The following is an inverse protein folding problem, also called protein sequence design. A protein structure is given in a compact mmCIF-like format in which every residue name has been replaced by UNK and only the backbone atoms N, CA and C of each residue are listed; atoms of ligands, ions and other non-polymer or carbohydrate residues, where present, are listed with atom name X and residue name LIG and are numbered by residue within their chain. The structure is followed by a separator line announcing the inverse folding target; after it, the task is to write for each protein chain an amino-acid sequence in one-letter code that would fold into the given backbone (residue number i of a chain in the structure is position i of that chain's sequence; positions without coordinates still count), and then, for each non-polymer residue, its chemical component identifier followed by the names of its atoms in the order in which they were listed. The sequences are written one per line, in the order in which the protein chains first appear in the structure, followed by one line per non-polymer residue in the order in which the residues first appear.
data_IF_240882511914
#
_entry.id   IF_240882511914
#
_cell.length_a   1.000
_cell.length_b   1.000
_cell.length_c   1.000
_cell.angle_alpha   90.00
_cell.angle_beta   90.00
_cell.angle_gamma   90.00
#
_symmetry.space_group_name_H-M   'P 1'
#
loop_
_entity.id
_entity.type
_entity.pdbx_description
1 polymer ?
#
# COMPACT_ATOMS: atom_id res chain seq x y z
N UNK A 1 28.29 -2.27 -22.96
CA UNK A 1 27.57 -2.29 -21.35
C UNK A 1 27.67 -3.19 -21.07
N UNK A 2 28.33 -3.59 -19.05
CA UNK A 2 28.64 -4.73 -18.87
C UNK A 2 27.30 -5.23 -17.82
N UNK A 3 26.68 -5.83 -18.11
CA UNK A 3 25.41 -6.49 -17.05
C UNK A 3 25.58 -6.81 -15.99
N UNK A 4 25.45 -6.12 -14.71
CA UNK A 4 25.17 -5.81 -13.70
C UNK A 4 23.84 -6.42 -13.19
N UNK A 5 24.02 -7.97 -12.23
CA UNK A 5 23.08 -8.77 -11.88
C UNK A 5 22.87 -9.63 -10.20
N UNK A 6 22.37 -9.49 -9.60
CA UNK A 6 22.87 -10.30 -8.14
C UNK A 6 21.37 -10.56 -7.46
N UNK A 7 21.10 -12.05 -7.13
CA UNK A 7 20.25 -12.20 -6.38
C UNK A 7 20.69 -12.37 -5.09
N UNK A 8 19.96 -11.69 -3.82
CA UNK A 8 19.73 -11.97 -2.63
C UNK A 8 18.29 -12.70 -1.99
N UNK A 9 18.88 -14.01 -0.88
CA UNK A 9 18.19 -14.90 -0.14
C UNK A 9 18.54 -15.39 0.85
N UNK A 10 18.27 -15.53 1.61
CA UNK A 10 18.76 -15.89 2.92
C UNK A 10 18.20 -17.29 2.78
N UNK A 11 18.66 -18.00 4.26
CA UNK A 11 18.10 -19.63 4.50
C UNK A 11 16.56 -19.23 4.85
N UNK A 12 16.21 -18.67 5.37
CA UNK A 12 15.21 -17.90 6.34
C UNK A 12 14.46 -17.99 5.20
N UNK A 13 14.07 -16.77 4.46
CA UNK A 13 13.68 -16.73 3.15
C UNK A 13 13.45 -17.21 2.66
N UNK A 14 13.96 -18.20 1.66
CA UNK A 14 13.90 -19.96 1.43
C UNK A 14 12.59 -20.54 1.47
N UNK A 15 13.60 -20.72 3.08
CA UNK A 15 12.27 -21.94 3.62
C UNK A 15 10.56 -21.80 4.16
N UNK A 16 10.73 -19.66 3.71
CA UNK A 16 9.24 -19.20 4.02
C UNK A 16 8.88 -19.07 2.70
N UNK A 17 9.72 -18.78 1.54
CA UNK A 17 8.94 -19.25 0.09
C UNK A 17 8.51 -20.82 -0.24
N UNK A 18 9.01 -21.87 0.66
CA UNK A 18 8.64 -22.98 -0.05
C UNK A 18 7.68 -23.65 0.93
N UNK A 19 7.99 -23.12 2.21
CA UNK A 19 6.29 -23.82 3.37
C UNK A 19 5.23 -23.35 3.40
N UNK A 20 5.04 -22.21 2.20
CA UNK A 20 3.69 -22.34 1.84
C UNK A 20 3.01 -22.79 0.34
N UNK A 21 1.38 -23.39 0.47
CA UNK A 21 0.96 -23.21 -0.70
C UNK A 21 0.48 -22.07 -1.21
N UNK A 22 1.29 -21.84 -2.50
CA UNK A 22 0.90 -20.58 -3.63
C UNK A 22 -0.04 -20.01 -3.56
N UNK A 23 -0.25 -18.59 -3.14
CA UNK A 23 -1.28 -17.46 -3.20
C UNK A 23 -0.97 -16.21 -3.27
N UNK A 24 -0.15 -15.79 -4.77
CA UNK A 24 -0.26 -14.24 -4.85
C UNK A 24 1.39 -14.18 -4.30
N UNK A 25 1.90 -14.18 -5.43
CA UNK A 25 3.39 -13.35 -5.19
C UNK A 25 3.69 -11.86 -5.31
N UNK A 26 4.24 -11.03 -4.25
CA UNK A 26 4.08 -9.41 -4.71
C UNK A 26 5.62 -9.33 -4.84
N UNK A 27 5.29 -8.01 -5.63
CA UNK A 27 7.14 -7.45 -6.55
C UNK A 27 6.69 -6.18 -6.02
N UNK A 28 7.48 -5.55 -5.22
CA UNK A 28 8.01 -4.45 -5.49
C UNK A 28 9.32 -3.60 -6.18
N UNK A 29 8.57 -2.56 -6.77
CA UNK A 29 10.22 -2.19 -8.07
C UNK A 29 10.38 -0.90 -7.46
N UNK A 30 12.04 -0.88 -7.15
CA UNK A 30 12.72 0.40 -7.21
C UNK A 30 13.43 0.76 -7.59
N UNK A 31 13.69 1.98 -8.61
CA UNK A 31 14.67 2.66 -8.84
C UNK A 31 15.52 3.30 -8.11
N UNK A 32 16.85 2.86 -8.29
CA UNK A 32 17.99 3.29 -7.53
C UNK A 32 18.46 4.43 -8.45
N UNK A 33 17.77 5.60 -8.91
CA UNK A 33 18.73 6.74 -10.00
C UNK A 33 19.59 6.94 -9.21
N UNK A 34 19.50 7.72 -8.36
CA UNK A 34 20.71 9.12 -8.00
C UNK A 34 22.51 8.04 -7.20
N UNK A 35 22.49 6.84 -6.90
CA UNK A 35 23.29 6.32 -6.23
C UNK A 35 24.05 5.11 -7.39
N UNK A 36 23.24 4.50 -7.85
CA UNK A 36 24.11 3.41 -8.75
C UNK A 36 23.26 2.90 -10.22
N UNK A 37 22.18 3.84 -10.40
CA UNK A 37 21.40 3.35 -11.48
C UNK A 37 21.22 1.87 -11.50
N UNK A 38 20.96 1.40 -10.09
CA UNK A 38 19.87 0.14 -10.41
C UNK A 38 18.79 -0.17 -10.22
N UNK A 39 17.90 -0.61 -10.51
CA UNK A 39 16.63 -1.46 -10.33
C UNK A 39 16.76 -2.37 -9.36
N UNK A 40 16.20 -1.98 -8.49
CA UNK A 40 15.76 -3.37 -7.54
C UNK A 40 14.08 -4.00 -7.55
N UNK A 41 14.12 -5.20 -7.24
CA UNK A 41 12.88 -5.82 -7.40
C UNK A 41 13.30 -7.02 -5.85
N UNK A 42 11.82 -6.25 -5.47
CA UNK A 42 11.76 -7.50 -4.03
C UNK A 42 10.66 -8.08 -4.15
N UNK A 43 10.80 -9.50 -3.67
CA UNK A 43 9.74 -10.14 -3.69
C UNK A 43 8.98 -10.63 -2.68
N UNK A 44 7.88 -10.46 -2.26
CA UNK A 44 7.27 -10.87 -0.89
C UNK A 44 6.24 -11.66 -0.98
N UNK A 45 5.85 -12.42 -0.23
CA UNK A 45 4.82 -13.19 -0.32
C UNK A 45 3.99 -13.15 1.23
N UNK A 46 2.59 -13.16 0.95
CA UNK A 46 1.25 -12.28 1.94
C UNK A 46 1.43 -13.49 3.11
N UNK A 47 1.60 -12.85 4.39
CA UNK A 47 1.06 -13.33 5.39
C UNK A 47 -0.90 -13.60 5.66
N UNK A 48 -0.89 -14.95 6.38
CA UNK A 48 -1.91 -14.68 7.14
C UNK A 48 -3.07 -13.33 7.45
N UNK A 49 -2.13 -12.39 7.58
CA UNK A 49 -2.44 -11.00 8.52
C UNK A 49 -2.60 -10.32 7.72
N UNK A 50 -2.67 -10.46 6.29
CA UNK A 50 -2.47 -9.39 5.74
C UNK A 50 -0.86 -8.44 4.91
N UNK A 51 0.30 -8.81 5.97
CA UNK A 51 1.40 -8.37 5.96
C UNK A 51 1.94 -9.22 4.78
N UNK A 52 3.22 -8.80 4.20
CA UNK A 52 4.09 -9.19 3.50
C UNK A 52 5.70 -9.37 4.12
N UNK A 53 6.02 -10.82 3.65
CA UNK A 53 7.15 -11.24 3.72
C UNK A 53 8.19 -11.37 2.67
N UNK A 54 9.12 -10.12 2.65
CA UNK A 54 9.98 -10.30 1.77
C UNK A 54 11.19 -11.73 1.63
N UNK A 55 11.06 -12.11 0.61
CA UNK A 55 11.59 -13.93 0.38
C UNK A 55 12.80 -13.69 -0.46
N UNK A 56 12.69 -12.83 -1.69
CA UNK A 56 14.14 -12.10 -2.17
C UNK A 56 14.56 -11.00 -3.13
N UNK A 57 15.76 -10.77 -2.95
CA UNK A 57 15.45 -9.30 -3.57
C UNK A 57 16.73 -9.60 -4.78
N UNK A 58 16.36 -8.28 -6.40
CA UNK A 58 17.22 -8.69 -7.17
C UNK A 58 17.54 -7.35 -7.71
N UNK A 59 18.73 -6.95 -8.00
CA UNK A 59 19.11 -6.12 -7.87
C UNK A 59 20.51 -6.00 -9.52
N UNK A 60 20.06 -5.19 -10.56
CA UNK A 60 20.50 -5.12 -11.60
C UNK A 60 20.37 -3.76 -12.44
N UNK A 61 21.21 -3.48 -13.01
CA UNK A 61 21.16 -2.06 -14.03
C UNK A 61 20.44 -2.14 -15.55
N UNK A 62 19.53 -3.58 -16.01
CA UNK A 62 18.56 -3.31 -16.65
C UNK A 62 17.07 -4.35 -16.55
N UNK A 63 16.05 -3.90 -16.69
CA UNK A 63 15.26 -4.18 -16.31
C UNK A 63 14.48 -4.71 -17.67
N UNK A 64 15.00 -5.11 -19.15
CA UNK A 64 14.43 -5.57 -20.24
C UNK A 64 14.01 -7.11 -19.68
N UNK A 65 12.86 -7.76 -20.44
CA UNK A 65 12.30 -9.16 -20.09
C UNK A 65 13.22 -10.19 -20.06
N UNK A 66 14.15 -9.94 -21.04
CA UNK A 66 15.33 -10.84 -21.24
C UNK A 66 16.40 -10.88 -19.82
N UNK A 67 16.67 -9.63 -19.50
CA UNK A 67 17.52 -9.95 -18.29
C UNK A 67 16.70 -10.45 -16.96
N UNK A 68 15.34 -9.78 -17.12
CA UNK A 68 14.41 -10.20 -15.28
C UNK A 68 14.43 -11.61 -15.70
N UNK A 69 14.02 -12.41 -17.08
CA UNK A 69 13.73 -14.09 -16.51
C UNK A 69 15.50 -14.73 -16.53
N UNK A 70 16.49 -14.16 -16.60
CA UNK A 70 17.67 -14.82 -16.64
C UNK A 70 17.95 -14.44 -14.91
N UNK A 71 17.60 -13.55 -14.48
CA UNK A 71 17.23 -13.31 -13.18
C UNK A 71 16.84 -14.31 -12.23
N UNK A 72 15.52 -14.37 -12.48
CA UNK A 72 14.12 -15.21 -12.00
C UNK A 72 14.60 -16.61 -12.00
N UNK A 73 15.14 -16.66 -13.39
CA UNK A 73 15.94 -18.52 -13.33
C UNK A 73 15.98 -19.15 -11.90
N UNK A 74 17.21 -18.28 -11.75
CA UNK A 74 17.69 -18.34 -9.84
C UNK A 74 16.84 -19.00 -8.97
N UNK A 75 15.74 -18.12 -9.15
CA UNK A 75 14.51 -18.02 -8.00
C UNK A 75 13.91 -19.65 -8.47
N UNK A 76 13.63 -20.07 -9.66
CA UNK A 76 13.31 -21.23 -9.60
C UNK A 76 14.01 -22.68 -9.85
N UNK A 77 15.76 -22.41 -10.07
CA UNK A 77 16.19 -22.97 -9.47
C UNK A 77 16.40 -23.60 -8.50
N UNK A 78 16.60 -22.58 -7.23
CA UNK A 78 16.19 -22.60 -5.64
C UNK A 78 14.96 -23.06 -5.28
N UNK A 79 14.20 -23.05 -5.80
CA UNK A 79 12.62 -22.95 -5.29
C UNK A 79 11.97 -24.09 -6.93
N UNK A 80 12.19 -25.16 -7.06
CA UNK A 80 11.65 -25.65 -8.21
C UNK A 80 10.11 -25.98 -8.01
N UNK A 81 10.02 -26.27 -6.38
CA UNK A 81 8.01 -26.84 -6.48
C UNK A 81 7.10 -25.12 -6.15
N UNK A 82 7.93 -24.39 -6.14
CA UNK A 82 7.60 -22.82 -5.62
C UNK A 82 6.02 -22.78 -7.06
N UNK A 83 4.88 -22.86 -7.32
CA UNK A 83 4.00 -22.08 -8.06
C UNK A 83 3.41 -20.75 -7.62
N UNK A 84 3.26 -20.18 -8.83
CA UNK A 84 2.75 -19.15 -9.09
C UNK A 84 1.33 -18.42 -9.62
N UNK A 85 0.07 -18.22 -8.62
CA UNK A 85 -1.21 -18.41 -9.29
C UNK A 85 -1.40 -16.76 -9.37
N UNK A 86 -0.67 -16.06 -9.18
CA UNK A 86 -0.60 -14.23 -9.75
C UNK A 86 0.50 -13.70 -8.65
N UNK A 87 0.87 -12.80 -9.56
CA UNK A 87 1.84 -11.53 -9.38
C UNK A 87 1.08 -10.30 -8.89
N UNK A 88 1.39 -9.81 -7.78
CA UNK A 88 1.15 -8.55 -7.79
C UNK A 88 1.96 -7.13 -8.15
N UNK A 89 2.25 -6.36 -8.24
CA UNK A 89 2.89 -5.68 -8.53
C UNK A 89 2.47 -3.49 -8.70
N UNK A 90 3.16 -2.72 -8.52
CA UNK A 90 3.02 -1.84 -9.31
C UNK A 90 2.46 -1.17 -10.64
N UNK A 91 2.14 -0.28 -10.50
CA UNK A 91 1.22 0.20 -12.22
C UNK A 91 2.89 0.81 -12.90
N UNK A 92 3.64 0.17 -13.32
CA UNK A 92 5.69 0.58 -13.95
C UNK A 92 5.70 -0.72 -14.73
N UNK A 93 6.26 0.34 -15.78
CA UNK A 93 7.14 -0.87 -17.12
C UNK A 93 7.57 -1.91 -16.00
N UNK A 94 8.46 -1.63 -14.89
CA UNK A 94 9.73 -2.14 -14.48
C UNK A 94 8.45 -3.67 -13.51
N UNK A 95 7.28 -3.34 -13.24
CA UNK A 95 6.35 -4.35 -12.72
C UNK A 95 6.01 -4.95 -13.81
N UNK A 96 5.44 -4.49 -14.73
CA UNK A 96 4.91 -5.42 -15.63
C UNK A 96 6.35 -6.62 -16.43
N UNK A 97 7.19 -5.91 -17.21
CA UNK A 97 8.29 -6.81 -17.24
C UNK A 97 8.69 -7.95 -16.34
N UNK A 98 8.47 -7.53 -14.78
CA UNK A 98 8.67 -8.55 -13.58
C UNK A 98 7.65 -9.84 -13.64
N UNK A 99 6.24 -9.17 -14.11
CA UNK A 99 5.12 -10.09 -14.14
C UNK A 99 5.10 -11.47 -15.48
N UNK A 100 5.63 -10.69 -16.64
CA UNK A 100 5.96 -11.34 -17.80
C UNK A 100 7.23 -12.43 -17.39
N UNK A 101 8.30 -12.09 -17.00
CA UNK A 101 9.37 -12.24 -16.76
C UNK A 101 9.25 -14.20 -15.52
N UNK A 102 8.07 -13.72 -14.96
CA UNK A 102 7.76 -14.61 -14.02
C UNK A 102 6.37 -15.31 -14.49
N UNK A 103 5.94 -15.01 -15.39
CA UNK A 103 4.78 -16.04 -15.71
C UNK A 103 5.76 -17.36 -16.91
N UNK A 104 6.56 -16.24 -17.53
CA UNK A 104 7.13 -17.34 -18.55
C UNK A 104 7.88 -18.55 -17.77
N UNK A 105 8.59 -18.58 -16.50
CA UNK A 105 9.24 -19.22 -16.00
C UNK A 105 8.38 -20.46 -15.04
N UNK A 106 7.11 -19.77 -14.59
CA UNK A 106 6.46 -20.58 -13.57
C UNK A 106 4.91 -20.64 -14.22
N UNK A 107 4.49 -20.88 -15.50
CA UNK A 107 3.33 -20.80 -16.16
C UNK A 107 2.65 -19.64 -15.95
N UNK A 108 1.82 -19.13 -17.08
CA UNK A 108 0.66 -18.29 -16.81
C UNK A 108 0.25 -17.77 -15.60
N UNK A 109 0.58 -16.93 -14.68
CA UNK A 109 0.08 -16.16 -13.92
C UNK A 109 -0.99 -14.88 -14.24
N UNK A 110 -2.08 -14.81 -13.01
CA UNK A 110 -2.67 -13.58 -13.38
C UNK A 110 -1.85 -12.08 -12.72
N UNK A 111 -2.14 -11.26 -13.51
CA UNK A 111 -1.10 -9.93 -13.58
C UNK A 111 -2.34 -9.17 -12.61
N UNK A 112 -1.63 -8.40 -11.39
CA UNK A 112 -2.51 -8.07 -9.89
C UNK A 112 -1.71 -6.80 -10.23
N UNK A 113 -2.23 -5.54 -9.86
CA UNK A 113 -2.17 -4.16 -9.62
C UNK A 113 -2.42 -4.14 -7.59
N UNK A 114 -1.49 -2.94 -7.13
CA UNK A 114 -1.52 -3.03 -5.61
C UNK A 114 -2.39 -1.95 -5.46
N UNK A 115 -3.46 -2.44 -4.63
CA UNK A 115 -4.19 -1.13 -4.48
C UNK A 115 -3.71 0.05 -3.72
N UNK A 116 -3.23 0.05 -2.70
CA UNK A 116 -2.15 1.01 -2.09
C UNK A 116 -1.39 1.98 -2.96
N UNK A 117 -0.56 1.01 -4.00
CA UNK A 117 -0.13 1.82 -5.34
C UNK A 117 -1.10 2.81 -5.67
N UNK A 118 -1.99 2.30 -6.30
CA UNK A 118 -3.16 2.59 -7.37
C UNK A 118 -3.32 3.98 -6.83
N UNK A 119 -4.37 3.53 -5.14
CA UNK A 119 -5.00 4.70 -4.47
C UNK A 119 -3.83 5.77 -4.36
N UNK A 120 -2.47 6.00 -4.25
CA UNK A 120 -1.35 6.59 -4.23
C UNK A 120 -1.50 7.20 -5.82
N UNK A 121 -1.47 6.75 -6.38
CA UNK A 121 -1.27 7.09 -8.41
C UNK A 121 -2.36 7.90 -8.75
N UNK A 122 -3.50 7.73 -8.27
CA UNK A 122 -4.73 8.22 -8.15
C UNK A 122 -4.85 9.48 -7.30
N UNK A 123 -4.74 9.39 -6.36
CA UNK A 123 -4.37 10.84 -5.53
C UNK A 123 -3.16 11.63 -5.97
N UNK A 124 -2.11 11.28 -6.20
CA UNK A 124 -1.16 12.12 -7.49
C UNK A 124 -1.79 12.67 -8.68
N UNK A 125 -2.31 11.72 -9.16
CA UNK A 125 -3.31 12.20 -10.57
C UNK A 125 -4.01 13.45 -10.68
N UNK A 126 -5.18 13.44 -9.40
CA UNK A 126 -6.15 14.36 -8.79
C UNK A 126 -5.19 15.27 -8.75
N UNK A 127 -4.23 15.31 -7.87
CA UNK A 127 -3.62 16.86 -7.30
C UNK A 127 -3.22 17.31 -8.27
N UNK A 128 -2.75 16.61 -9.33
CA UNK A 128 -2.07 17.57 -10.74
C UNK A 128 -3.26 18.08 -11.44
N UNK A 129 -4.33 17.51 -11.59
CA UNK A 129 -5.74 17.77 -12.62
C UNK A 129 -6.69 18.55 -12.11
N UNK A 130 -6.37 18.74 -10.68
CA UNK A 130 -7.67 19.08 -9.95
C UNK A 130 -6.97 20.43 -8.40
N UNK A 131 -5.89 20.71 -8.78
CA UNK A 131 -4.75 21.33 -7.90
C UNK A 131 -5.91 22.36 -6.82
N UNK A 132 -6.74 23.29 -7.12
CA UNK A 132 -7.38 24.53 -6.44
C UNK A 132 -8.79 23.70 -5.39
N UNK A 133 -9.27 22.84 -6.03
CA UNK A 133 -10.63 22.21 -5.28
C UNK A 133 -10.28 20.45 -5.02
N UNK A 134 -10.10 21.18 -3.28
CA UNK A 134 -9.61 20.14 -2.54
C UNK A 134 -10.86 19.65 -2.04
N UNK A 135 -11.73 19.74 -2.10
CA UNK A 135 -13.06 19.52 -1.89
C UNK A 135 -13.81 18.02 -2.92
N UNK A 136 -13.46 18.76 -4.10
CA UNK A 136 -13.46 17.39 -4.62
C UNK A 136 -12.58 16.86 -5.08
N UNK A 137 -11.34 16.91 -4.45
CA UNK A 137 -10.06 15.65 -4.68
C UNK A 137 -10.70 14.65 -3.76
N UNK A 138 -11.30 15.31 -2.25
CA UNK A 138 -12.04 13.87 -1.51
C UNK A 138 -12.79 13.42 -1.96
N UNK A 139 -13.98 14.19 -2.21
CA UNK A 139 -14.82 13.56 -2.70
C UNK A 139 -14.71 12.72 -4.06
N UNK A 140 -13.73 12.79 -5.44
CA UNK A 140 -13.55 11.43 -5.77
C UNK A 140 -12.57 10.55 -5.88
N UNK A 141 -11.60 10.92 -4.27
CA UNK A 141 -10.94 9.83 -4.23
C UNK A 141 -11.97 8.73 -3.12
N UNK A 142 -12.96 9.46 -2.00
CA UNK A 142 -13.74 8.56 -1.44
C UNK A 142 -14.36 7.25 -2.36
N UNK A 143 -15.19 8.70 -3.41
CA UNK A 143 -15.91 7.31 -4.85
C UNK A 143 -14.96 6.44 -5.14
N UNK A 144 -13.58 6.45 -5.38
CA UNK A 144 -12.68 5.86 -6.36
C UNK A 144 -12.57 4.75 -5.03
N UNK A 145 -12.59 4.84 -3.72
CA UNK A 145 -11.89 3.82 -2.66
C UNK A 145 -13.18 2.94 -2.70
N UNK A 146 -14.31 3.20 -3.03
CA UNK A 146 -15.79 2.54 -3.05
C UNK A 146 -15.42 1.64 -3.91
N UNK A 147 -15.26 2.33 -5.74
CA UNK A 147 -14.92 1.09 -6.64
C UNK A 147 -14.31 0.09 -6.88
N UNK A 148 -12.55 0.52 -5.80
CA UNK A 148 -12.00 -0.69 -5.68
C UNK A 148 -12.37 -1.52 -4.69
N UNK A 149 -13.02 -1.24 -3.46
CA UNK A 149 -13.39 -2.21 -2.61
C UNK A 149 -14.77 -2.72 -3.44
N UNK A 150 -15.61 -2.27 -4.26
CA UNK A 150 -16.95 -3.35 -4.82
C UNK A 150 -16.55 -4.79 -5.02
N UNK A 151 -17.18 -5.49 -4.65
CA UNK A 151 -17.03 -7.02 -4.74
C UNK A 151 -17.77 -7.70 -5.41
N UNK A 152 -20.03 -6.88 -5.75
CA UNK A 152 -20.02 -7.01 -6.54
C UNK A 152 -20.03 -6.70 -7.84
N UNK A 153 -20.36 -7.74 -9.12
CA UNK A 153 -19.45 -7.19 -10.55
C UNK A 153 -20.49 -6.03 -10.68
N UNK A 154 -21.86 -6.68 -10.68
CA UNK A 154 -22.73 -5.48 -11.31
C UNK A 154 -22.79 -4.18 -10.46
N UNK A 155 -22.51 -4.21 -8.90
CA UNK A 155 -22.54 -2.66 -8.34
C UNK A 155 -21.13 -2.12 -8.54
N UNK A 156 -20.13 -2.39 -9.34
CA UNK A 156 -18.81 -2.13 -9.79
C UNK A 156 -18.87 -1.58 -10.99
N UNK A 157 -19.71 -2.31 -11.81
CA UNK A 157 -20.24 -1.60 -13.35
C UNK A 157 -21.02 0.01 -13.01
N UNK A 158 -22.26 -0.52 -12.28
CA UNK A 158 -22.97 0.74 -12.16
C UNK A 158 -22.38 1.92 -10.97
N UNK A 159 -21.32 1.34 -9.92
CA UNK A 159 -20.67 2.65 -9.34
C UNK A 159 -19.35 3.16 -10.28
N UNK A 160 -19.40 2.44 -11.53
CA UNK A 160 -17.53 2.79 -12.10
C UNK A 160 -18.57 3.91 -13.13
N UNK A 161 -19.40 3.75 -13.89
CA UNK A 161 -20.50 4.01 -15.22
C UNK A 161 -21.09 5.57 -14.61
N UNK A 162 -21.55 5.71 -12.83
CA UNK A 162 -22.46 6.64 -12.05
C UNK A 162 -21.09 7.40 -11.90
N UNK A 163 -19.53 6.97 -11.50
CA UNK A 163 -18.67 7.61 -11.32
C UNK A 163 -18.37 9.11 -13.02
N UNK A 164 -17.82 8.21 -13.28
CA UNK A 164 -17.84 8.98 -15.08
C UNK A 164 -18.68 9.65 -15.61
N UNK A 165 -19.92 9.52 -15.44
CA UNK A 165 -21.25 10.39 -15.84
C UNK A 165 -21.03 12.03 -15.09
N UNK A 166 -21.09 10.99 -13.64
CA UNK A 166 -20.31 12.44 -12.63
C UNK A 166 -19.79 13.43 -12.31
N UNK A 167 -18.33 12.64 -13.07
CA UNK A 167 -16.99 13.37 -13.08
C UNK A 167 -16.55 14.15 -13.95
N UNK A 168 -16.91 13.47 -15.40
CA UNK A 168 -16.50 14.05 -16.61
C UNK A 168 -16.58 15.02 -16.84
N UNK A 169 -17.29 16.08 -16.14
CA UNK A 169 -17.58 17.92 -16.55
C UNK A 169 -16.76 18.40 -15.29
N UNK A 170 -16.90 17.86 -14.41
CA UNK A 170 -15.72 18.30 -13.36
C UNK A 170 -14.49 18.07 -12.90
N UNK A 171 -14.14 17.18 -13.38
CA UNK A 171 -12.59 16.54 -13.65
C UNK A 171 -12.49 15.76 -14.98
N UNK A 172 -12.40 16.22 -15.73
CA UNK A 172 -12.40 15.39 -17.59
C UNK A 172 -10.81 15.02 -17.86
N UNK A 173 -9.98 15.72 -16.93
CA UNK A 173 -8.83 14.83 -17.24
C UNK A 173 -8.19 14.20 -16.76
N UNK A 174 -9.10 13.76 -15.41
CA UNK A 174 -8.96 12.51 -14.49
C UNK A 174 -9.67 11.56 -15.26
N UNK A 175 -11.01 11.51 -15.51
CA UNK A 175 -11.49 10.95 -15.59
C UNK A 175 -11.52 9.99 -16.75
N UNK A 176 -11.48 10.75 -18.16
CA UNK A 176 -10.83 10.01 -19.14
C UNK A 176 -9.20 9.37 -19.06
N UNK A 177 -8.46 10.14 -18.25
CA UNK A 177 -7.24 8.76 -17.74
C UNK A 177 -7.44 7.63 -17.08
N UNK A 178 -8.70 7.94 -16.32
CA UNK A 178 -9.01 6.30 -15.62
C UNK A 178 -9.95 5.66 -16.42
N UNK A 179 -10.49 5.83 -17.55
CA UNK A 179 -11.23 5.15 -18.41
C UNK A 179 -10.34 4.88 -19.15
N UNK A 180 -9.27 5.67 -19.89
CA UNK A 180 -8.71 4.85 -21.25
C UNK A 180 -7.70 4.17 -20.45
N UNK A 181 -7.01 4.38 -19.05
CA UNK A 181 -5.97 2.98 -18.51
C UNK A 181 -7.00 2.27 -17.54
N UNK A 182 -7.49 2.20 -16.69
CA UNK A 182 -8.21 1.43 -15.96
C UNK A 182 -9.19 0.75 -16.24
N UNK A 183 -10.17 1.16 -16.57
CA UNK A 183 -11.79 0.64 -16.85
C UNK A 183 -11.52 -0.81 -18.29
N UNK A 184 -10.19 -0.33 -18.87
CA UNK A 184 -9.82 -1.76 -20.01
C UNK A 184 -8.98 -2.63 -19.00
N UNK A 185 -9.32 -2.83 -17.85
CA UNK A 185 -8.10 -3.59 -17.34
C UNK A 185 -8.29 -3.78 -15.87
N UNK A 186 -9.92 -4.14 -16.03
CA UNK A 186 -10.62 -4.38 -14.61
C UNK A 186 -9.90 -5.82 -13.65
N UNK A 187 -9.84 -6.88 -14.40
CA UNK A 187 -9.26 -8.10 -13.75
C UNK A 187 -8.02 -7.61 -13.31
N UNK A 188 -6.68 -6.52 -13.34
CA UNK A 188 -6.22 -6.06 -12.87
C UNK A 188 -6.16 -5.64 -11.51
N UNK A 189 -7.20 -5.01 -11.00
CA UNK A 189 -7.05 -3.99 -9.86
C UNK A 189 -8.73 -4.27 -8.94
N UNK A 190 -9.93 -4.36 -9.79
CA UNK A 190 -11.12 -4.33 -9.17
C UNK A 190 -11.55 -5.63 -8.53
N UNK A 191 -11.57 -5.53 -6.96
CA UNK A 191 -12.09 -6.36 -6.23
C UNK A 191 -12.97 -7.70 -6.42
N UNK A 192 -14.17 -7.16 -6.95
CA UNK A 192 -14.96 -8.51 -7.41
C UNK A 192 -14.02 -9.25 -8.53
N UNK A 193 -13.45 -9.08 -9.22
CA UNK A 193 -12.34 -9.57 -10.01
C UNK A 193 -11.43 -10.47 -10.01
N UNK A 194 -10.72 -10.48 -8.26
CA UNK A 194 -9.80 -10.92 -7.77
C UNK A 194 -10.20 -12.10 -6.44
N UNK A 195 -11.72 -12.14 -5.81
CA UNK A 195 -12.13 -12.78 -5.00
C UNK A 195 -11.71 -14.02 -4.73
N UNK A 196 -11.59 -14.67 -5.65
CA UNK A 196 -10.85 -16.14 -5.88
C UNK A 196 -9.19 -16.28 -5.60
N UNK A 197 -8.93 -15.15 -5.26
CA UNK A 197 -7.35 -15.27 -4.93
C UNK A 197 -7.69 -14.69 -3.21
N UNK A 198 -6.64 -15.61 -2.57
CA UNK A 198 -7.44 -15.75 -1.02
C UNK A 198 -7.68 -13.77 -0.80
N UNK A 199 -8.56 -13.76 0.44
CA UNK A 199 -9.19 -12.07 0.04
C UNK A 199 -8.55 -10.78 0.97
N UNK A 200 -7.58 -11.21 1.75
CA UNK A 200 -7.05 -10.16 2.13
C UNK A 200 -5.52 -9.49 1.54
N UNK A 201 -5.09 -9.90 0.19
CA UNK A 201 -3.81 -9.94 -0.51
C UNK A 201 -4.21 -8.12 -1.49
N UNK A 202 -4.96 -7.60 -1.17
CA UNK A 202 -5.14 -6.65 -2.51
C UNK A 202 -4.00 -5.53 -2.16
N UNK A 203 -3.70 -5.23 -1.00
CA UNK A 203 -2.36 -4.30 -0.72
C UNK A 203 -1.10 -5.04 0.25
N UNK A 204 -0.33 -4.86 0.14
CA UNK A 204 1.15 -5.22 0.96
C UNK A 204 1.53 -4.08 1.45
N UNK A 205 1.28 -4.02 3.00
CA UNK A 205 1.81 -3.02 3.78
C UNK A 205 3.17 -2.75 3.82
N UNK A 206 3.90 -4.37 3.92
CA UNK A 206 5.01 -4.27 3.62
C UNK A 206 6.39 -3.67 2.23
N UNK A 207 5.55 -3.54 1.99
CA UNK A 207 5.53 -3.07 -0.05
C UNK A 207 6.12 -1.69 0.70
N UNK A 208 4.83 -0.95 1.53
CA UNK A 208 5.25 0.64 1.57
C UNK A 208 5.99 0.68 2.70
N UNK A 209 6.38 -0.53 3.82
CA UNK A 209 7.90 0.04 4.93
C UNK A 209 9.03 -0.19 4.40
N UNK A 210 9.36 -1.01 3.32
CA UNK A 210 10.00 -1.15 2.39
C UNK A 210 10.39 -0.08 1.48
N UNK A 211 10.13 0.45 0.86
CA UNK A 211 10.12 1.63 0.28
C UNK A 211 10.52 2.79 0.68
N UNK A 212 9.34 2.92 2.40
CA UNK A 212 10.02 4.25 3.12
C UNK A 212 11.47 3.87 4.10
N UNK A 213 11.66 2.94 3.97
CA UNK A 213 12.93 2.30 4.54
C UNK A 213 14.17 2.42 3.42
N UNK A 214 13.87 2.24 2.36
CA UNK A 214 14.75 2.29 1.10
C UNK A 214 15.10 3.96 0.70
N UNK A 215 13.69 4.54 0.62
CA UNK A 215 13.38 5.98 1.31
C UNK A 215 14.77 6.87 1.92
N UNK A 216 14.24 6.22 3.12
CA UNK A 216 15.16 6.94 4.65
C UNK A 216 16.98 6.42 4.34
N UNK A 217 17.13 5.07 4.16
CA UNK A 217 18.32 4.74 3.66
C UNK A 217 18.57 6.07 2.16
N UNK A 218 18.24 6.36 1.34
CA UNK A 218 18.81 7.34 0.21
C UNK A 218 18.14 8.58 0.51
N UNK A 219 18.09 8.83 1.41
CA UNK A 219 17.18 10.85 2.07
C UNK A 219 19.03 11.26 2.94
N UNK A 220 19.24 10.53 3.37
CA UNK A 220 21.03 11.08 4.04
C UNK A 220 21.94 10.77 2.57
N UNK A 221 21.82 12.01 2.13
CA UNK A 221 22.26 12.20 0.66
C UNK A 221 24.01 12.77 0.79
N UNK A 222 24.71 12.50 1.79
CA UNK A 222 26.02 13.26 2.10
C UNK A 222 26.92 12.36 2.02
N UNK A 223 26.64 11.11 1.67
CA UNK A 223 27.53 9.96 1.76
C UNK A 223 27.45 8.74 0.79
N UNK A 224 28.69 9.05 -0.22
CA UNK A 224 28.48 7.97 -0.58
C UNK A 224 28.63 6.50 -0.51
N UNK A 225 27.14 6.20 -0.23
CA UNK A 225 27.32 4.46 0.26
C UNK A 225 27.44 3.71 -0.90
N UNK A 226 27.85 2.63 -0.42
CA UNK A 226 28.10 1.23 -1.29
C UNK A 226 27.05 0.56 -1.76
N UNK A 227 27.30 -0.27 -2.93
CA UNK A 227 25.89 -1.18 -2.71
C UNK A 227 25.90 -2.25 -1.95
N UNK A 228 27.06 -2.50 -1.15
CA UNK A 228 27.07 -3.71 -0.16
C UNK A 228 26.44 -3.34 0.98
N UNK A 229 26.06 -1.92 1.26
CA UNK A 229 25.85 -1.03 2.68
C UNK A 229 23.82 -1.69 2.14
N UNK A 230 23.40 -1.48 1.00
CA UNK A 230 21.87 -1.38 0.50
C UNK A 230 22.08 -3.36 0.92
N UNK A 231 22.95 -4.25 0.80
CA UNK A 231 22.45 -5.64 0.38
C UNK A 231 22.13 -5.79 2.04
N UNK A 232 23.30 -5.39 3.00
CA UNK A 232 23.00 -5.55 4.14
C UNK A 232 21.77 -4.50 4.67
N UNK A 233 21.25 -3.62 4.48
CA UNK A 233 19.54 -3.42 4.72
C UNK A 233 18.36 -4.23 3.76
N UNK A 234 18.92 -4.69 3.31
CA UNK A 234 17.73 -5.58 2.45
C UNK A 234 17.86 -7.25 2.99
N UNK A 235 19.20 -7.47 3.53
CA UNK A 235 19.05 -8.45 4.36
C UNK A 235 18.57 -8.31 5.54
N UNK A 236 18.61 -7.44 6.32
CA UNK A 236 18.57 -7.26 7.88
C UNK A 236 17.00 -6.92 7.97
N UNK A 237 16.17 -6.06 7.40
CA UNK A 237 15.32 -5.57 6.46
C UNK A 237 13.90 -6.08 7.76
N UNK A 238 14.14 -7.13 7.93
CA UNK A 238 12.61 -8.00 8.70
C UNK A 238 13.60 -8.15 10.53
N UNK A 239 14.70 -7.92 10.42
CA UNK A 239 15.43 -7.58 11.60
C UNK A 239 14.73 -6.75 12.47
N UNK A 240 15.10 -5.37 11.38
CA UNK A 240 14.85 -4.06 11.92
C UNK A 240 13.11 -3.93 12.51
N UNK A 241 12.37 -4.35 11.73
CA UNK A 241 10.93 -4.27 12.07
C UNK A 241 10.52 -5.42 13.48
N UNK A 242 11.14 -6.34 13.24
CA UNK A 242 10.58 -6.95 15.03
C UNK A 242 11.72 -6.38 15.75
N UNK A 243 12.38 -5.21 15.86
CA UNK A 243 12.99 -4.37 16.88
C UNK A 243 12.15 -2.99 16.72
N UNK A 244 11.69 -2.44 15.70
CA UNK A 244 10.64 -1.05 16.08
C UNK A 244 9.35 -1.79 16.58
N UNK A 245 8.75 -2.97 16.47
CA UNK A 245 7.97 -3.47 17.22
C UNK A 245 7.41 -3.31 18.74
N UNK A 246 9.24 -4.06 18.94
CA UNK A 246 9.54 -3.59 20.41
C UNK A 246 10.42 -2.03 21.03
N UNK A 247 10.40 -1.93 20.32
CA UNK A 247 11.27 0.30 20.70
C UNK A 247 9.92 0.80 20.60
N UNK A 248 9.18 0.84 19.61
CA UNK A 248 8.26 1.78 19.62
C UNK A 248 7.32 2.41 21.07
N UNK A 249 8.13 1.73 21.98
CA UNK A 249 7.31 2.61 23.46
C UNK A 249 8.00 3.97 23.85
N UNK A 250 9.11 4.07 22.59
CA UNK A 250 10.04 5.25 23.12
C UNK A 250 9.77 6.08 21.83
N UNK A 251 8.89 7.35 21.89
CA UNK A 251 9.40 8.31 20.05
C UNK A 251 10.50 9.50 20.58
N UNK A 252 10.92 9.55 19.35
CA UNK A 252 11.55 10.93 18.82
C UNK A 252 11.53 11.08 17.64
N UNK A 253 10.91 12.01 17.76
CA UNK A 253 10.83 13.39 16.37
C UNK A 253 11.48 13.92 15.56
N UNK A 254 11.45 14.07 14.30
CA UNK A 254 12.43 15.32 13.94
C UNK A 254 11.95 15.91 12.37
N UNK A 255 11.72 16.79 12.70
CA UNK A 255 10.97 17.65 11.05
C UNK A 255 12.10 18.42 10.53
N UNK A 256 12.27 18.29 9.45
CA UNK A 256 12.46 19.64 8.12
C UNK A 256 12.49 19.49 6.92
N UNK A 257 11.72 20.42 6.53
CA UNK A 257 11.18 20.39 5.03
C UNK A 257 12.22 21.33 4.28
N UNK A 258 12.39 20.45 2.91
CA UNK A 258 13.12 22.09 1.84
C UNK A 258 12.69 21.09 0.63
N UNK A 259 12.48 22.17 -0.28
CA UNK A 259 11.69 22.03 -1.78
C UNK A 259 12.83 21.22 -2.32
N UNK A 260 12.38 20.31 -3.62
CA UNK A 260 12.98 20.06 -4.53
C UNK A 260 11.43 19.96 -5.85
N UNK A 261 10.62 20.84 -6.22
CA UNK A 261 10.18 20.50 -7.58
C UNK A 261 10.71 20.87 -8.51
N UNK A 262 10.75 19.88 -9.55
CA UNK A 262 10.62 19.90 -10.86
C UNK A 262 11.38 18.31 -11.61
N UNK A 263 10.56 17.76 -12.41
CA UNK A 263 10.83 16.67 -13.52
C UNK A 263 10.35 15.15 -12.99
N UNK A 264 10.32 14.23 -13.85
CA UNK A 264 8.35 13.91 -14.23
C UNK A 264 8.28 12.65 -13.42
N UNK A 265 9.01 11.48 -12.59
CA UNK A 265 8.72 10.43 -12.03
C UNK A 265 8.95 10.40 -10.86
N UNK A 266 7.79 10.70 -9.70
CA UNK A 266 7.96 10.41 -8.60
C UNK A 266 8.76 11.40 -7.75
N UNK A 267 8.30 12.39 -7.75
CA UNK A 267 8.95 13.15 -6.25
C UNK A 267 7.71 13.29 -5.41
N UNK A 268 8.01 12.47 -3.90
CA UNK A 268 7.52 12.38 -3.20
C UNK A 268 7.07 14.03 -2.26
N UNK A 269 5.59 13.38 -2.15
CA UNK A 269 4.83 14.39 -0.67
C UNK A 269 5.41 13.85 0.92
N UNK A 270 6.19 15.06 1.20
CA UNK A 270 6.30 15.17 2.52
C UNK A 270 5.39 16.85 2.63
N UNK A 271 5.37 16.90 4.01
CA UNK A 271 4.45 18.22 4.96
C UNK A 271 2.67 18.05 4.35
N UNK A 272 1.87 17.79 5.55
CA UNK A 272 1.95 18.32 7.39
C UNK A 272 1.25 16.84 7.95
N UNK A 273 1.83 16.73 9.01
CA UNK A 273 2.27 15.55 9.79
C UNK A 273 1.64 15.49 10.74
N UNK A 274 0.26 15.64 11.67
CA UNK A 274 0.02 15.08 12.77
C UNK A 274 -1.20 14.84 12.61
N UNK A 275 -2.37 15.84 11.56
CA UNK A 275 -3.83 15.03 11.69
C UNK A 275 -4.36 13.69 10.67
N UNK A 276 -3.10 13.96 9.61
CA UNK A 276 -3.37 12.58 8.64
C UNK A 276 -2.59 11.42 9.36
N UNK A 277 -1.58 11.65 10.48
CA UNK A 277 -1.14 10.22 11.15
C UNK A 277 -1.88 9.90 12.08
N UNK A 278 -2.94 11.04 13.03
CA UNK A 278 -3.53 10.90 14.12
C UNK A 278 -5.35 9.98 13.28
N UNK A 279 -5.55 10.27 11.82
CA UNK A 279 -6.41 9.54 11.61
C UNK A 279 -6.26 8.37 10.79
N UNK A 280 -4.47 8.16 9.81
CA UNK A 280 -4.41 6.82 9.55
C UNK A 280 -4.18 5.95 10.84
N UNK A 281 -3.69 6.37 11.73
CA UNK A 281 -3.52 6.04 13.33
C UNK A 281 -5.18 5.22 13.74
N UNK A 282 -6.33 5.93 13.87
CA UNK A 282 -7.86 6.01 14.20
C UNK A 282 -8.54 4.20 13.13
N UNK A 283 -7.61 4.95 12.20
CA UNK A 283 -8.25 3.83 10.99
C UNK A 283 -7.71 2.11 11.11
N UNK A 284 -6.46 2.04 11.32
CA UNK A 284 -5.54 1.33 11.79
C UNK A 284 -5.56 0.57 12.87
N UNK A 285 -6.49 1.48 14.38
CA UNK A 285 -6.66 1.22 15.25
C UNK A 285 -8.08 0.50 14.94
N UNK A 286 -9.07 1.00 14.45
CA UNK A 286 -10.34 0.15 14.08
C UNK A 286 -10.57 -0.75 13.55
N UNK A 287 -9.81 -1.11 12.42
CA UNK A 287 -9.27 -1.97 11.65
C UNK A 287 -8.64 -3.21 12.49
N UNK A 288 -7.84 -2.71 13.48
CA UNK A 288 -7.55 -4.12 14.59
C UNK A 288 -8.41 -4.23 15.18
N UNK A 289 -9.30 -3.83 15.58
CA UNK A 289 -10.33 -3.88 16.75
C UNK A 289 -11.64 -4.79 15.48
N UNK A 290 -12.06 -4.35 14.91
CA UNK A 290 -13.02 -4.84 13.94
C UNK A 290 -12.22 -6.49 13.96
N UNK A 291 -11.16 -6.78 13.32
CA UNK A 291 -10.65 -7.98 13.24
C UNK A 291 -10.31 -8.46 14.45
N UNK A 292 -10.40 -8.13 15.68
CA UNK A 292 -10.23 -8.85 16.59
C UNK A 292 -11.75 -9.12 17.24
N UNK A 293 -12.87 -8.55 17.02
CA UNK A 293 -13.82 -9.08 17.58
C UNK A 293 -14.79 -9.76 16.24
N UNK A 294 -13.93 -10.23 14.96
CA UNK A 294 -14.46 -11.23 14.16
C UNK A 294 -14.04 -12.78 14.49
N UNK A 295 -12.74 -12.43 15.65
CA UNK A 295 -12.19 -13.62 16.24
C UNK A 295 -11.51 -13.27 17.45
N UNK A 296 -12.79 -13.53 18.52
CA UNK A 296 -12.68 -13.53 20.03
C UNK A 296 -12.00 -14.72 20.51
N UNK A 297 -10.42 -14.48 20.60
CA UNK A 297 -10.31 -15.21 22.01
C UNK A 297 -10.60 -15.54 23.08
N UNK A 298 -11.41 -16.71 23.48
CA UNK A 298 -12.37 -16.99 24.62
C UNK A 298 -12.11 -16.73 25.81
N UNK A 299 -10.78 -16.21 26.08
CA UNK A 299 -10.11 -16.65 27.82
C UNK A 299 -10.22 -15.75 28.86
N UNK A 300 -10.83 -14.22 28.18
CA UNK A 300 -10.96 -12.93 29.45
C UNK A 300 -11.84 -12.23 28.95
N UNK A 301 -13.11 -12.27 29.12
CA UNK A 301 -13.93 -11.49 28.67
C UNK A 301 -14.06 -9.47 29.68
N UNK A 302 -13.69 -10.07 30.38
CA UNK A 302 -13.47 -8.59 31.41
C UNK A 302 -12.58 -7.66 30.62
N UNK A 303 -10.83 -8.72 31.03
CA UNK A 303 -10.17 -7.98 30.68
C UNK A 303 -10.24 -7.41 28.95
N UNK A 304 -10.82 -8.26 28.32
CA UNK A 304 -11.20 -7.81 26.62
C UNK A 304 -12.26 -6.36 26.63
N UNK A 305 -13.08 -6.08 27.62
CA UNK A 305 -14.29 -5.12 27.69
C UNK A 305 -12.81 -4.00 28.17
N UNK A 306 -12.58 -3.73 29.19
CA UNK A 306 -11.60 -2.99 29.83
C UNK A 306 -10.31 -2.43 28.52
N UNK A 307 -9.88 -3.56 27.86
CA UNK A 307 -9.41 -3.05 26.48
C UNK A 307 -10.12 -2.24 25.17
N UNK A 308 -11.06 -2.97 24.78
CA UNK A 308 -12.00 -2.63 24.29
C UNK A 308 -12.64 -0.78 24.62
N UNK A 309 -12.99 -0.75 25.57
CA UNK A 309 -13.32 0.30 26.29
C UNK A 309 -12.05 1.73 26.38
N UNK A 310 -11.09 1.30 26.33
CA UNK A 310 -9.40 2.21 26.90
C UNK A 310 -9.42 2.56 25.72
N UNK A 311 -9.41 1.17 24.09
CA UNK A 311 -9.09 1.74 22.87
C UNK A 311 -9.92 2.84 22.60
N UNK A 312 -11.34 2.52 22.79
CA UNK A 312 -12.56 3.51 21.91
C UNK A 312 -12.45 4.56 22.55
N UNK A 313 -11.94 4.69 23.81
CA UNK A 313 -11.88 6.27 24.47
C UNK A 313 -10.40 7.38 24.25
N UNK A 314 -9.65 6.20 23.48
CA UNK A 314 -8.74 6.78 22.74
C UNK A 314 -9.29 7.41 21.21
N UNK A 315 -9.85 6.48 20.31
CA UNK A 315 -10.45 6.56 19.62
C UNK A 315 -11.28 8.21 19.24
N UNK A 316 -12.17 8.05 20.17
CA UNK A 316 -12.72 8.82 20.77
C UNK A 316 -12.22 10.37 20.72
N UNK A 317 -11.41 10.32 21.67
CA UNK A 317 -10.57 11.54 22.14
C UNK A 317 -9.84 12.39 20.65
N UNK A 318 -9.73 11.36 19.90
CA UNK A 318 -8.49 12.01 18.61
C UNK A 318 -9.47 12.34 17.65
N UNK A 319 -10.89 11.76 17.66
CA UNK A 319 -12.00 12.20 16.56
C UNK A 319 -12.61 13.58 17.39
N UNK A 320 -12.66 13.70 18.38
CA UNK A 320 -12.90 14.83 19.26
C UNK A 320 -11.83 16.02 19.04
N UNK A 321 -10.78 15.87 18.96
CA UNK A 321 -9.67 16.95 18.53
C UNK A 321 -9.80 17.48 16.81
N UNK A 322 -9.55 15.99 16.15
CA UNK A 322 -10.03 16.32 15.03
C UNK A 322 -11.29 17.35 14.71
N UNK A 323 -12.08 17.27 15.18
CA UNK A 323 -13.77 18.04 14.96
C UNK A 323 -13.54 18.97 15.64
N UNK A 324 -13.05 19.51 16.96
CA UNK A 324 -12.26 21.18 17.26
C UNK A 324 -11.53 21.64 15.87
N UNK A 325 -10.65 20.63 15.95
CA UNK A 325 -10.08 21.64 14.82
C UNK A 325 -10.51 21.59 13.84
N UNK A 326 -11.82 21.30 13.23
CA UNK A 326 -12.28 21.72 11.72
C UNK A 326 -13.07 22.53 11.86
N UNK A 327 -13.63 23.00 13.50
CA UNK A 327 -14.73 23.83 13.47
C UNK A 327 -14.40 25.53 14.13
N UNK A 328 -12.73 25.23 13.95
CA UNK A 328 -12.16 26.77 14.20
C UNK A 328 -11.88 26.73 12.53
N UNK A 329 -11.84 26.18 11.21
CA UNK A 329 -11.64 26.85 10.07
C UNK A 329 -13.14 26.80 9.30
N UNK A 330 -13.98 26.82 9.59
CA UNK A 330 -15.59 26.65 8.75
C UNK A 330 -15.89 27.87 9.04
N UNK A 331 -16.96 29.00 8.42
CA UNK A 331 -17.74 29.24 8.53
C UNK A 331 -19.12 29.02 9.18
N UNK A 332 -19.95 29.39 10.39
CA UNK A 332 -21.30 28.86 10.48
C UNK A 332 -22.21 28.40 9.57
N UNK A 333 -22.27 28.02 8.32
CA UNK A 333 -23.33 27.87 7.69
C UNK A 333 -23.40 26.72 6.95
N UNK A 334 -22.21 25.45 7.08
CA UNK A 334 -22.38 24.53 7.02
C UNK A 334 -22.96 23.01 7.91
N UNK A 335 -23.40 23.48 8.67
CA UNK A 335 -24.41 22.52 10.15
C UNK A 335 -24.36 20.84 9.71
N UNK A 336 -24.64 20.64 8.41
CA UNK A 336 -25.62 19.56 8.00
C UNK A 336 -24.89 18.25 7.74
N UNK A 337 -23.38 18.56 7.54
CA UNK A 337 -22.40 17.43 7.42
C UNK A 337 -21.98 17.11 8.93
N UNK A 338 -21.78 17.64 10.32
CA UNK A 338 -21.79 17.41 11.65
C UNK A 338 -22.76 16.20 12.03
N UNK A 339 -23.79 16.61 11.82
CA UNK A 339 -25.09 15.86 12.23
C UNK A 339 -24.61 14.49 11.93
N UNK A 340 -24.00 14.16 10.90
CA UNK A 340 -24.35 12.94 10.13
C UNK A 340 -23.24 11.94 10.90
N UNK A 341 -21.91 12.49 11.13
CA UNK A 341 -20.45 11.98 11.60
C UNK A 341 -20.86 11.76 13.33
N UNK A 342 -21.79 12.70 13.84
CA UNK A 342 -22.28 12.14 15.41
C UNK A 342 -23.08 11.25 15.15
N UNK A 343 -23.99 10.98 14.48
CA UNK A 343 -25.18 10.01 14.36
C UNK A 343 -24.07 8.40 13.69
N UNK A 344 -23.21 8.70 13.04
CA UNK A 344 -22.24 7.38 12.36
C UNK A 344 -21.77 6.91 14.10
N UNK A 345 -21.24 8.07 14.75
CA UNK A 345 -20.43 7.63 15.87
C UNK A 345 -20.92 7.15 17.14
N UNK A 346 -22.21 7.92 17.26
CA UNK A 346 -23.30 7.25 18.03
C UNK A 346 -23.68 5.48 17.94
N UNK A 347 -24.13 5.46 16.97
CA UNK A 347 -24.45 3.95 16.14
C UNK A 347 -23.47 3.02 16.46
N UNK A 348 -22.02 3.40 16.50
CA UNK A 348 -21.07 2.46 16.37
C UNK A 348 -21.01 2.40 17.83
N UNK A 349 -21.03 3.43 18.77
CA UNK A 349 -21.14 3.17 20.83
C UNK A 349 -22.07 2.05 20.86
N UNK A 350 -23.53 2.98 20.11
CA UNK A 350 -24.61 2.25 21.06
C UNK A 350 -24.54 0.52 20.52
N UNK A 351 -23.68 0.43 19.07
CA UNK A 351 -23.85 -1.21 18.83
C UNK A 351 -22.88 -1.72 19.64
N UNK A 352 -21.80 -1.45 20.57
CA UNK A 352 -20.57 -2.31 21.00
C UNK A 352 -21.48 -2.10 23.06
N UNK A 353 -22.11 -0.96 23.25
CA UNK A 353 -22.78 -1.18 24.87
C UNK A 353 -23.66 -2.04 24.90
N UNK A 354 -24.17 -3.28 24.18
CA UNK A 354 -24.85 -4.54 24.56
C UNK A 354 -24.31 -5.94 25.08
#
# INVERSE_FOLDING_TARGET
DNLFAVGLQTRQQLDIMRGGDTRVLCVDTTYCKKQYEIFLFSFLLPDGYGKGYPVAHFLTNHQDERTLHYLFSSLKERCPTLKISAVMTDDSKSGSNAHKGLSYLFGETRHLLCHSYLGRLWKWRMKMTCKDDKGLQVEVMTFLSAIIQEVSADFFQDLSNSFIEKYSSRCPQFTENFNKNYMKRTVQWAKCQRLALDGTTDSIPVCRDLSEKLKSYFKNRKVKRKIHDLMLVLLNFWNDIHVDVQTNGTGVTSNEAENWDNEPFLQTLDFQSEEIRASNEAYDELEKLRNYLQHPNVKNHQQLAQHIANKMTNVTAILKELTEQCESIIPADSVQMHTETEVATKNIIDSVTY
#
